data_IF_515761284616
#
_entry.id   IF_515761284616
#
_cell.length_a   1.000
_cell.length_b   1.000
_cell.length_c   1.000
_cell.angle_alpha   90.00
_cell.angle_beta   90.00
_cell.angle_gamma   90.00
#
_symmetry.space_group_name_H-M   'P 1'
#
loop_
_entity.id
_entity.type
_entity.pdbx_description
1 polymer ?
#
# COMPACT_ATOMS: atom_id res chain seq x y z
N UNK A 1 -1.13 13.83 -20.17
CA UNK A 1 0.70 13.65 -20.22
C UNK A 1 1.72 12.59 -20.64
N UNK A 2 2.21 12.78 -21.32
CA UNK A 2 3.13 11.44 -21.68
C UNK A 2 3.89 10.80 -20.38
N UNK A 3 3.32 9.43 -20.41
CA UNK A 3 3.47 8.48 -19.16
C UNK A 3 4.87 8.21 -19.96
N UNK A 4 5.66 8.15 -18.62
CA UNK A 4 7.04 7.73 -18.66
C UNK A 4 7.90 7.43 -17.22
N UNK A 5 8.44 6.21 -17.86
CA UNK A 5 9.22 5.43 -17.03
C UNK A 5 10.37 6.44 -16.00
N UNK A 6 10.62 6.61 -15.12
CA UNK A 6 11.35 7.49 -14.03
C UNK A 6 11.84 6.57 -13.08
N UNK A 7 13.17 7.15 -12.64
CA UNK A 7 14.02 6.96 -12.10
C UNK A 7 15.51 6.23 -12.79
N UNK A 8 15.90 5.03 -11.96
CA UNK A 8 17.43 4.95 -12.66
C UNK A 8 17.16 3.88 -13.92
N UNK A 9 16.73 4.44 -15.06
CA UNK A 9 16.98 3.62 -16.32
C UNK A 9 18.39 3.82 -16.96
N UNK A 10 19.02 4.28 -16.65
CA UNK A 10 20.61 3.91 -17.45
C UNK A 10 21.32 2.63 -17.25
N UNK A 11 21.76 2.39 -18.75
CA UNK A 11 21.60 0.71 -18.76
C UNK A 11 20.98 0.09 -19.41
N UNK A 12 20.05 0.02 -19.20
CA UNK A 12 18.94 -0.84 -19.82
C UNK A 12 18.19 -1.12 -21.21
N UNK A 13 18.48 -2.22 -21.98
CA UNK A 13 18.25 -2.36 -22.98
C UNK A 13 17.37 -1.86 -23.55
N UNK A 14 16.90 -1.95 -24.76
CA UNK A 14 15.79 -1.36 -25.59
C UNK A 14 14.48 -2.29 -25.00
N UNK A 15 14.74 -3.36 -25.17
CA UNK A 15 14.21 -4.82 -24.37
C UNK A 15 13.23 -4.32 -23.29
N UNK A 16 14.22 -3.98 -22.43
CA UNK A 16 13.99 -3.81 -20.72
C UNK A 16 12.89 -2.64 -20.68
N UNK A 17 12.72 -1.36 -20.91
CA UNK A 17 12.34 -0.23 -21.35
C UNK A 17 11.24 -0.41 -22.05
N UNK A 18 10.87 -1.31 -23.14
CA UNK A 18 9.28 -2.13 -23.95
C UNK A 18 8.85 -3.15 -22.78
N UNK A 19 9.21 -4.13 -22.24
CA UNK A 19 8.77 -4.69 -21.01
C UNK A 19 8.67 -3.72 -19.82
N UNK A 20 9.11 -2.84 -19.39
CA UNK A 20 8.14 -1.79 -18.29
C UNK A 20 7.39 -0.71 -18.60
N UNK A 21 7.32 -0.35 -20.14
CA UNK A 21 6.25 0.25 -21.11
C UNK A 21 5.20 -0.42 -21.19
N UNK A 22 5.31 -1.58 -21.07
CA UNK A 22 3.96 -2.10 -20.67
C UNK A 22 2.81 -2.32 -19.97
N UNK A 23 3.99 -2.14 -18.48
CA UNK A 23 3.26 -2.19 -17.24
C UNK A 23 2.34 -1.04 -17.05
N UNK A 24 2.28 0.18 -17.78
CA UNK A 24 0.96 0.80 -18.43
C UNK A 24 -0.39 0.74 -19.05
N UNK A 25 0.02 -0.22 -19.29
CA UNK A 25 -1.38 -0.83 -20.18
C UNK A 25 -2.10 -1.75 -19.35
N UNK A 26 -1.04 -2.44 -18.05
CA UNK A 26 -2.11 -3.33 -17.41
C UNK A 26 -3.37 -2.56 -16.31
N UNK A 27 -4.04 -3.41 -16.22
CA UNK A 27 -5.26 -2.66 -15.35
C UNK A 27 -5.22 -3.59 -14.24
N UNK A 28 -5.43 -3.18 -12.94
CA UNK A 28 -6.09 -3.81 -11.90
C UNK A 28 -7.32 -3.84 -11.57
N UNK A 29 -8.19 -4.63 -11.18
CA UNK A 29 -9.38 -4.93 -10.88
C UNK A 29 -10.05 -3.78 -9.26
N UNK A 30 -10.51 -2.97 -9.66
CA UNK A 30 -10.59 -2.12 -8.46
C UNK A 30 -10.80 -2.68 -6.71
N UNK A 31 -11.36 -3.79 -7.19
CA UNK A 31 -11.58 -3.85 -5.83
C UNK A 31 -10.34 -5.45 -5.12
N UNK A 32 -9.54 -5.03 -5.87
CA UNK A 32 -8.03 -6.11 -5.72
C UNK A 32 -7.27 -4.97 -5.19
N UNK A 33 -6.03 -5.49 -4.22
CA UNK A 33 -5.15 -4.08 -3.66
C UNK A 33 -4.07 -4.08 -5.12
N UNK A 34 -3.59 -5.29 -5.43
CA UNK A 34 -2.93 -5.43 -6.43
C UNK A 34 -3.47 -6.51 -7.55
N UNK A 35 -3.69 -7.04 -8.70
CA UNK A 35 -3.88 -8.01 -9.63
C UNK A 35 -2.56 -8.97 -9.16
N UNK A 36 -2.75 -10.68 -9.39
CA UNK A 36 -1.67 -11.13 -9.18
C UNK A 36 -0.91 -11.22 -10.49
N UNK A 37 -1.43 -10.70 -11.66
CA UNK A 37 -0.19 -10.82 -12.81
C UNK A 37 0.64 -10.05 -12.94
N UNK A 38 0.21 -8.76 -12.21
CA UNK A 38 1.10 -7.45 -12.14
C UNK A 38 1.85 -7.40 -11.16
N UNK A 39 1.78 -8.06 -9.97
CA UNK A 39 2.45 -8.32 -8.91
C UNK A 39 3.26 -9.35 -9.13
N UNK A 40 3.10 -10.40 -9.93
CA UNK A 40 4.01 -11.45 -10.50
C UNK A 40 5.36 -10.58 -11.13
N UNK A 41 4.76 -9.97 -12.18
CA UNK A 41 5.41 -9.12 -13.37
C UNK A 41 6.25 -7.92 -13.20
N UNK A 42 5.76 -7.34 -11.94
CA UNK A 42 6.35 -6.25 -11.32
C UNK A 42 7.76 -6.99 -10.27
N UNK A 43 8.01 -8.02 -9.57
CA UNK A 43 8.69 -8.35 -9.26
C UNK A 43 9.71 -9.26 -10.00
N UNK A 44 9.02 -9.62 -10.90
CA UNK A 44 10.30 -10.57 -12.09
C UNK A 44 11.04 -9.52 -12.83
N UNK A 45 10.44 -8.28 -13.45
CA UNK A 45 11.37 -7.52 -13.90
C UNK A 45 12.04 -6.71 -13.10
N UNK A 46 11.80 -6.53 -11.58
CA UNK A 46 13.14 -5.92 -10.87
C UNK A 46 14.09 -6.72 -11.10
N UNK A 47 13.42 -8.15 -10.18
CA UNK A 47 14.58 -9.02 -10.93
C UNK A 47 15.70 -9.19 -11.35
N UNK A 48 15.00 -9.74 -12.97
CA UNK A 48 15.90 -9.70 -14.05
C UNK A 48 16.83 -8.06 -13.97
N UNK A 49 15.70 -7.16 -13.71
CA UNK A 49 16.74 -6.03 -13.92
C UNK A 49 18.12 -5.74 -12.89
N UNK A 50 17.72 -6.55 -11.58
CA UNK A 50 18.82 -6.65 -10.55
C UNK A 50 18.31 -5.08 -10.05
N UNK A 51 17.22 -3.96 -10.25
CA UNK A 51 16.43 -3.11 -9.51
C UNK A 51 15.07 -3.25 -9.38
N UNK A 52 14.94 -2.70 -7.75
CA UNK A 52 13.33 -2.70 -7.48
C UNK A 52 12.75 -2.11 -8.28
N UNK A 53 12.07 -2.37 -8.60
CA UNK A 53 10.89 -1.81 -9.40
C UNK A 53 9.54 -1.12 -8.86
N UNK A 54 9.14 -0.28 -8.82
CA UNK A 54 7.63 0.33 -8.86
C UNK A 54 7.14 0.52 -9.86
N UNK A 55 5.54 0.44 -9.34
CA UNK A 55 4.08 1.24 -10.15
C UNK A 55 3.18 1.74 -9.38
N UNK A 56 3.06 2.97 -9.49
CA UNK A 56 1.87 4.02 -8.84
C UNK A 56 0.60 3.44 -9.07
N UNK A 57 -0.44 3.14 -8.36
CA UNK A 57 -1.59 2.40 -8.99
C UNK A 57 -2.80 3.42 -8.89
N UNK A 58 -3.94 3.37 -9.44
CA UNK A 58 -5.33 4.34 -8.62
C UNK A 58 -5.90 3.68 -8.34
N UNK A 59 -6.88 4.21 -8.05
CA UNK A 59 -8.20 3.10 -7.87
C UNK A 59 -9.52 3.13 -9.22
N UNK A 60 -8.90 4.09 -10.29
CA UNK A 60 -9.60 2.91 -11.19
C UNK A 60 -8.86 1.53 -11.62
N UNK A 61 -7.77 1.67 -11.34
CA UNK A 61 -6.79 0.46 -11.57
C UNK A 61 -5.87 1.07 -12.68
N UNK A 62 -5.22 2.27 -12.76
CA UNK A 62 -4.66 2.51 -14.01
C UNK A 62 -3.23 2.47 -13.57
N UNK A 63 -2.23 2.00 -13.95
CA UNK A 63 -1.07 2.14 -13.71
C UNK A 63 -0.76 3.49 -14.22
N UNK A 64 -0.28 4.41 -13.44
CA UNK A 64 -0.57 5.69 -13.76
C UNK A 64 1.55 6.37 -13.68
N UNK A 65 2.04 5.53 -13.23
CA UNK A 65 3.51 6.00 -12.62
C UNK A 65 4.22 4.56 -12.75
N UNK A 66 5.58 4.35 -13.46
CA UNK A 66 6.49 3.48 -13.12
C UNK A 66 8.13 3.68 -12.96
N UNK A 67 8.46 3.05 -12.18
CA UNK A 67 9.96 3.77 -11.51
C UNK A 67 10.71 2.71 -11.34
N UNK A 68 12.18 3.00 -11.91
CA UNK A 68 12.90 1.83 -11.95
C UNK A 68 14.19 2.37 -10.73
N UNK A 69 14.09 1.35 -10.00
CA UNK A 69 15.04 2.23 -8.61
C UNK A 69 16.39 1.71 -8.35
N UNK A 70 17.05 1.63 -7.66
CA UNK A 70 18.21 1.03 -7.33
C UNK A 70 17.73 -0.72 -6.63
N UNK A 71 19.10 -1.27 -6.41
CA UNK A 71 19.00 -2.71 -5.45
C UNK A 71 18.25 -2.24 -3.93
N UNK A 72 18.30 -1.09 -3.51
CA UNK A 72 18.21 -0.50 -2.10
C UNK A 72 16.85 0.27 -2.19
N UNK A 73 16.88 1.14 -3.37
CA UNK A 73 16.21 2.43 -2.61
C UNK A 73 14.91 2.43 -4.12
N UNK A 74 13.84 3.07 -4.02
CA UNK A 74 12.64 2.96 -5.17
C UNK A 74 12.60 4.77 -4.71
N UNK A 75 12.51 5.51 -5.73
CA UNK A 75 12.38 6.88 -5.94
C UNK A 75 10.94 7.26 -6.54
N UNK A 76 10.44 7.66 -5.25
CA UNK A 76 9.06 8.18 -6.09
C UNK A 76 9.24 9.43 -6.51
N UNK A 77 8.33 9.78 -7.76
CA UNK A 77 8.44 10.94 -8.53
C UNK A 77 7.90 11.89 -7.63
N UNK A 78 7.57 13.12 -7.70
CA UNK A 78 7.28 14.68 -7.25
C UNK A 78 5.78 14.37 -7.34
N UNK A 79 4.82 14.01 -6.42
CA UNK A 79 3.59 13.65 -6.90
C UNK A 79 2.86 14.93 -6.22
N UNK A 80 3.58 16.03 -6.60
CA UNK A 80 3.16 17.69 -5.80
C UNK A 80 2.49 17.34 -4.67
N UNK A 81 2.57 18.67 -4.16
CA UNK A 81 1.89 19.38 -2.81
C UNK A 81 0.62 19.42 -3.30
N UNK A 82 -0.32 18.48 -3.43
CA UNK A 82 -1.94 18.40 -3.22
C UNK A 82 -2.28 18.62 -1.93
N UNK A 83 -2.92 19.97 -1.79
CA UNK A 83 -3.05 20.18 0.29
C UNK A 83 -4.33 19.39 0.35
N UNK A 84 -4.09 17.93 0.48
CA UNK A 84 -4.98 16.59 1.28
C UNK A 84 -4.81 17.38 2.75
N UNK A 85 -6.46 17.46 2.49
CA UNK A 85 -6.97 17.76 3.88
C UNK A 85 -6.54 16.51 5.04
N UNK A 86 -6.52 16.49 6.37
CA UNK A 86 -6.33 15.35 6.81
C UNK A 86 -7.12 14.13 7.23
N UNK A 87 -8.01 13.95 6.37
CA UNK A 87 -9.11 12.87 6.52
C UNK A 87 -9.13 12.45 4.85
N UNK A 88 -8.26 12.89 3.55
CA UNK A 88 -8.27 12.68 2.15
C UNK A 88 -6.59 11.81 1.98
N UNK A 89 -6.83 10.51 1.47
CA UNK A 89 -5.81 9.83 0.72
C UNK A 89 -5.52 10.51 -0.33
N UNK A 90 -4.12 10.04 -1.17
CA UNK A 90 -3.89 10.62 -2.37
C UNK A 90 -4.55 9.57 -3.56
N UNK A 91 -5.19 8.35 -2.97
CA UNK A 91 -6.04 7.76 -4.19
C UNK A 91 -5.11 6.58 -5.10
N UNK A 92 -3.95 6.76 -5.10
CA UNK A 92 -2.62 6.18 -5.31
C UNK A 92 -2.17 4.87 -4.13
N UNK A 93 -1.51 3.72 -5.08
CA UNK A 93 -0.94 2.62 -3.91
C UNK A 93 0.34 2.49 -4.76
N UNK A 94 1.19 1.85 -4.05
CA UNK A 94 2.29 2.11 -4.67
C UNK A 94 2.62 0.49 -4.62
N UNK A 95 2.81 -0.17 -5.82
CA UNK A 95 3.20 -1.95 -5.47
C UNK A 95 4.68 -1.70 -6.07
N UNK A 96 5.60 -2.57 -5.45
CA UNK A 96 6.93 -2.44 -5.28
C UNK A 96 7.57 -4.09 -5.49
N UNK A 97 8.54 -3.85 -6.35
CA UNK A 97 9.49 -5.59 -5.57
C UNK A 97 10.44 -5.98 -4.53
N UNK A 98 10.20 -6.32 -4.11
CA UNK A 98 11.29 -6.47 -2.46
C UNK A 98 12.29 -7.57 -2.94
N UNK A 99 13.43 -7.22 -3.36
CA UNK A 99 14.44 -7.74 -3.99
C UNK A 99 15.49 -8.23 -2.75
N UNK A 100 14.97 -8.07 -1.29
CA UNK A 100 15.62 -8.39 -0.37
C UNK A 100 15.61 -9.75 0.06
N UNK A 101 16.98 -10.07 0.59
CA UNK A 101 17.62 -12.00 0.81
C UNK A 101 16.77 -12.09 2.15
N UNK A 102 15.50 -11.57 2.41
CA UNK A 102 14.48 -12.18 3.19
C UNK A 102 13.72 -12.87 2.93
N UNK A 103 13.37 -14.29 3.89
CA UNK A 103 12.05 -14.86 3.34
C UNK A 103 10.88 -14.39 3.09
N UNK A 104 10.99 -13.44 4.39
CA UNK A 104 9.11 -12.75 4.21
C UNK A 104 9.57 -10.94 3.31
N UNK A 105 7.82 -10.92 2.58
CA UNK A 105 8.70 -9.45 2.33
C UNK A 105 8.08 -8.63 2.87
N UNK A 106 9.48 -7.28 2.69
CA UNK A 106 9.57 -6.14 3.32
C UNK A 106 9.17 -4.97 2.67
N UNK A 107 8.74 -3.97 3.93
CA UNK A 107 8.18 -2.63 3.57
C UNK A 107 9.80 -1.73 4.36
N UNK A 108 10.38 -1.59 3.44
CA UNK A 108 11.44 -0.06 4.17
C UNK A 108 10.99 0.80 5.08
N UNK A 109 11.68 1.32 5.77
CA UNK A 109 11.25 2.66 6.38
C UNK A 109 11.04 3.84 5.29
N UNK A 110 12.04 3.63 4.46
CA UNK A 110 11.74 5.27 3.25
C UNK A 110 10.19 5.30 2.86
N UNK A 111 9.60 3.93 2.69
CA UNK A 111 8.72 3.44 1.94
C UNK A 111 7.48 3.66 2.81
N UNK A 112 8.06 3.53 4.00
CA UNK A 112 6.67 3.83 5.19
C UNK A 112 6.68 5.52 5.31
N UNK A 113 8.07 6.24 5.00
CA UNK A 113 7.97 7.42 5.73
C UNK A 113 7.27 8.49 4.07
N UNK A 114 7.53 7.64 3.10
CA UNK A 114 6.46 8.02 1.89
C UNK A 114 5.05 7.52 1.74
N UNK A 115 4.32 6.88 2.25
CA UNK A 115 3.39 6.46 2.53
C UNK A 115 2.57 7.13 3.61
N UNK A 116 3.08 7.79 4.63
CA UNK A 116 2.94 8.85 5.57
C UNK A 116 3.00 10.10 4.59
N UNK A 117 3.97 10.66 4.19
CA UNK A 117 4.25 12.22 3.27
C UNK A 117 3.38 12.45 2.14
N UNK A 118 3.21 11.15 1.59
CA UNK A 118 2.48 11.21 0.16
C UNK A 118 1.00 11.08 0.69
N UNK A 119 0.70 10.41 1.78
CA UNK A 119 -0.56 10.05 2.03
C UNK A 119 -1.41 8.83 1.08
N UNK A 120 -0.31 7.96 0.46
CA UNK A 120 -0.67 7.38 -0.48
C UNK A 120 -2.11 6.51 0.10
N UNK A 121 -2.70 5.42 -0.44
CA UNK A 121 -3.83 4.46 0.03
C UNK A 121 -3.23 3.12 0.86
N UNK A 122 -1.80 3.27 -0.23
CA UNK A 122 -1.33 1.87 0.18
C UNK A 122 -0.37 1.47 -0.24
N UNK A 123 0.74 0.84 0.41
CA UNK A 123 2.17 0.59 -0.33
C UNK A 123 1.81 -1.00 0.16
N UNK A 124 2.42 -1.82 -1.15
CA UNK A 124 2.60 -3.21 -0.87
C UNK A 124 4.26 -3.61 -1.60
N UNK A 125 4.91 -3.87 -1.56
CA UNK A 125 6.20 -4.83 -1.18
C UNK A 125 5.58 -6.38 -1.95
N UNK A 126 5.62 -6.98 -2.90
CA UNK A 126 5.63 -7.84 -3.37
C UNK A 126 6.73 -8.47 -3.61
N UNK A 127 7.01 -10.10 -3.73
CA UNK A 127 7.83 -10.92 -2.78
C UNK A 127 7.79 -12.12 -3.63
N UNK A 128 8.34 -13.01 -4.57
CA UNK A 128 8.06 -14.33 -5.42
C UNK A 128 9.26 -15.10 -5.20
N UNK A 129 8.83 -16.47 -4.23
CA UNK A 129 9.69 -17.02 -3.66
C UNK A 129 9.62 -18.67 -4.92
N UNK A 130 10.71 -19.21 -5.25
CA UNK A 130 10.53 -20.87 -5.59
C UNK A 130 10.30 -21.37 -4.25
N UNK A 131 10.12 -22.67 -4.16
CA UNK A 131 9.74 -23.72 -5.42
C UNK A 131 8.05 -23.83 -6.38
N UNK A 132 7.42 -22.90 -5.50
CA UNK A 132 5.81 -22.82 -6.02
C UNK A 132 5.86 -21.94 -6.78
N UNK A 133 6.45 -20.55 -6.71
CA UNK A 133 6.20 -19.30 -7.33
C UNK A 133 5.12 -18.35 -6.72
N UNK A 134 4.62 -18.52 -5.42
CA UNK A 134 3.47 -18.11 -4.58
C UNK A 134 3.85 -16.79 -4.42
N UNK A 135 3.05 -16.04 -4.77
CA UNK A 135 3.28 -14.36 -4.57
C UNK A 135 2.85 -13.86 -3.10
N UNK A 136 3.60 -13.33 -2.61
CA UNK A 136 3.80 -13.24 -1.38
C UNK A 136 3.51 -11.65 -1.32
N UNK A 137 2.71 -11.32 -0.60
CA UNK A 137 2.64 -9.47 -0.29
C UNK A 137 3.15 -9.11 1.46
N UNK A 138 3.65 -7.74 1.71
CA UNK A 138 3.25 -7.46 2.92
C UNK A 138 2.62 -5.87 2.49
N UNK A 139 1.57 -5.43 2.78
CA UNK A 139 1.36 -4.41 2.53
C UNK A 139 0.86 -3.32 3.79
N UNK A 140 0.92 -2.26 3.49
CA UNK A 140 0.81 -1.25 4.52
C UNK A 140 -0.26 0.00 4.02
N UNK A 141 -0.75 0.40 5.27
CA UNK A 141 -2.15 1.47 4.97
C UNK A 141 -1.55 3.09 6.28
N UNK A 142 -2.41 3.70 6.29
CA UNK A 142 -3.06 4.72 6.85
C UNK A 142 -3.89 4.36 7.64
N UNK A 143 -3.60 4.15 9.12
CA UNK A 143 -4.90 4.41 9.73
C UNK A 143 -5.06 5.42 10.82
N UNK A 144 -6.77 5.56 11.29
CA UNK A 144 -6.80 6.72 12.10
C UNK A 144 -5.76 6.52 14.11
N UNK A 145 -5.31 7.45 13.84
CA UNK A 145 -4.80 7.45 15.60
C UNK A 145 -5.81 8.29 16.63
N UNK A 146 -6.08 7.30 17.86
CA UNK A 146 -6.74 8.01 18.62
C UNK A 146 -5.97 8.45 19.88
N UNK A 147 -4.80 8.39 19.56
CA UNK A 147 -3.79 9.21 20.72
C UNK A 147 -2.72 10.21 20.89
N UNK A 148 -2.80 10.19 19.27
CA UNK A 148 -1.88 11.10 18.76
C UNK A 148 -2.71 12.12 17.08
N UNK A 149 -2.08 12.84 17.00
CA UNK A 149 -2.48 13.90 16.12
C UNK A 149 -2.17 13.26 14.74
N UNK A 150 -1.22 12.50 14.90
CA UNK A 150 -0.85 11.48 12.99
C UNK A 150 -1.50 10.55 13.11
N UNK A 151 -1.28 10.22 12.07
CA UNK A 151 -1.88 8.65 11.52
C UNK A 151 -0.37 7.63 12.00
N UNK A 152 -1.53 6.50 12.27
CA UNK A 152 -0.69 5.59 12.21
C UNK A 152 -0.45 4.20 11.36
N UNK A 153 1.01 3.59 11.21
CA UNK A 153 0.74 2.37 9.84
C UNK A 153 0.56 1.45 10.48
N UNK A 154 -0.60 0.83 9.60
CA UNK A 154 -1.07 -0.70 9.92
C UNK A 154 -0.09 -1.79 8.51
N UNK A 155 0.47 -2.83 9.25
CA UNK A 155 0.90 -3.39 8.44
C UNK A 155 0.67 -5.14 8.11
N UNK A 156 -0.09 -5.40 7.17
CA UNK A 156 -0.01 -6.87 7.42
C UNK A 156 0.74 -7.80 6.24
N UNK A 157 0.62 -9.00 6.30
CA UNK A 157 1.67 -9.97 5.53
C UNK A 157 0.58 -11.15 4.89
N UNK A 158 1.00 -11.37 3.45
CA UNK A 158 0.01 -12.65 3.16
C UNK A 158 0.90 -13.26 2.22
N UNK A 159 0.85 -14.67 2.85
CA UNK A 159 1.58 -15.80 1.85
C UNK A 159 1.40 -16.43 0.88
N UNK A 160 0.29 -16.26 0.17
CA UNK A 160 -0.39 -16.28 -0.97
C UNK A 160 -1.27 -15.01 -1.94
N UNK A 161 -0.98 -14.23 -2.43
CA UNK A 161 -2.05 -13.37 -2.86
C UNK A 161 -3.23 -13.59 -3.65
N UNK A 162 -3.45 -14.95 -4.13
CA UNK A 162 -3.86 -15.00 -5.09
C UNK A 162 -5.55 -15.96 -4.18
N UNK A 163 -5.03 -15.57 -3.01
CA UNK A 163 -6.48 -16.24 -1.72
C UNK A 163 -6.66 -15.34 -0.72
N UNK A 164 -6.22 -14.06 -1.25
CA UNK A 164 -6.15 -12.76 -0.16
C UNK A 164 -7.85 -12.34 -0.47
N UNK A 165 -9.14 -12.65 0.42
CA UNK A 165 -10.30 -11.91 0.44
C UNK A 165 -10.52 -10.46 0.60
N UNK A 166 -10.00 -9.58 0.01
CA UNK A 166 -10.15 -8.26 0.71
C UNK A 166 -10.80 -7.36 -0.35
N UNK A 167 -11.89 -6.47 -0.15
CA UNK A 167 -12.07 -5.76 -1.35
C UNK A 167 -11.34 -4.57 -0.59
N UNK A 168 -10.99 -4.27 -1.80
CA UNK A 168 -9.93 -2.84 -1.61
C UNK A 168 -11.09 -1.55 -1.56
N UNK A 169 -11.64 -1.56 -2.74
CA UNK A 169 -12.66 -0.41 -2.69
C UNK A 169 -13.61 -0.29 -1.48
N UNK A 170 -14.15 -1.05 -0.77
CA UNK A 170 -14.59 -1.25 0.56
C UNK A 170 -14.00 -0.40 1.17
N UNK A 171 -13.13 -1.15 1.65
CA UNK A 171 -11.73 -1.01 3.00
C UNK A 171 -11.06 0.17 2.78
N UNK A 172 -10.79 0.63 1.56
CA UNK A 172 -10.65 2.04 1.80
C UNK A 172 -11.75 3.58 1.86
N UNK A 173 -12.70 3.11 1.59
CA UNK A 173 -13.80 3.78 1.55
C UNK A 173 -14.67 3.87 2.80
N UNK A 174 -14.37 3.23 3.89
CA UNK A 174 -14.68 2.72 5.23
C UNK A 174 -13.63 3.65 5.61
N UNK A 175 -12.12 3.35 5.44
CA UNK A 175 -10.86 3.90 6.23
C UNK A 175 -10.89 5.39 5.73
N UNK A 176 -11.31 6.19 4.16
CA UNK A 176 -11.60 7.48 4.38
C UNK A 176 -12.70 8.33 5.48
N UNK A 177 -13.87 7.23 5.62
CA UNK A 177 -14.58 7.80 6.64
C UNK A 177 -14.42 7.95 8.04
N UNK A 178 -13.79 6.67 8.76
CA UNK A 178 -12.92 6.70 10.01
C UNK A 178 -11.79 7.90 9.65
N UNK A 179 -11.40 8.35 8.85
CA UNK A 179 -9.88 9.39 9.34
C UNK A 179 -10.72 11.06 8.74
N UNK A 180 -11.93 10.60 8.52
CA UNK A 180 -12.21 12.10 8.40
C UNK A 180 -13.44 12.19 9.36
N UNK A 181 -14.04 11.28 10.20
CA UNK A 181 -14.91 11.34 11.62
C UNK A 181 -13.37 11.84 12.51
N UNK A 182 -12.34 11.18 12.60
CA UNK A 182 -11.22 11.70 13.72
C UNK A 182 -10.87 13.23 12.92
N UNK A 183 -11.02 13.56 11.91
CA UNK A 183 -9.85 14.70 11.86
C UNK A 183 -11.31 15.95 12.07
N UNK A 184 -12.46 15.48 11.96
CA UNK A 184 -13.68 16.73 12.15
C UNK A 184 -13.71 16.54 14.07
N UNK A 185 -13.56 15.72 14.94
CA UNK A 185 -13.66 15.30 15.88
C UNK A 185 -12.44 15.81 16.76
N UNK A 186 -11.17 15.99 15.94
CA UNK A 186 -10.17 16.80 16.71
C UNK A 186 -9.88 18.55 16.65
N UNK A 187 -10.83 18.72 15.51
CA UNK A 187 -11.23 20.13 14.88
C UNK A 187 -12.40 20.62 16.24
N UNK A 188 -13.35 19.51 17.08
CA UNK A 188 -14.27 20.22 17.38
C UNK A 188 -13.99 19.86 18.96
N UNK A 189 -12.73 18.83 19.41
CA UNK A 189 -12.30 19.04 20.72
C UNK A 189 -11.27 19.18 21.08
N UNK A 190 -10.90 20.91 21.01
CA UNK A 190 -9.70 20.91 22.45
C UNK A 190 -10.15 20.05 23.47
N UNK A 191 -9.31 18.85 24.20
CA UNK A 191 -9.09 18.03 25.09
C UNK A 191 -9.67 16.95 25.14
N UNK A 192 -9.43 15.89 24.45
CA UNK A 192 -8.95 14.29 24.92
C UNK A 192 -10.38 14.02 25.63
N UNK A 193 -11.55 13.07 24.70
CA UNK A 193 -11.91 12.01 25.47
C UNK A 193 -11.09 10.51 24.62
N UNK A 194 -11.40 9.68 24.73
CA UNK A 194 -10.74 8.43 24.35
C UNK A 194 -12.55 7.29 23.68
N UNK A 195 -12.22 7.45 22.68
CA UNK A 195 -13.24 6.19 22.10
C UNK A 195 -13.15 4.72 21.72
N UNK A 196 -12.98 3.78 21.87
CA UNK A 196 -12.73 2.70 21.75
C UNK A 196 -13.77 2.12 20.83
N UNK A 197 -13.06 1.94 19.48
CA UNK A 197 -14.17 1.17 18.31
C UNK A 197 -13.20 0.00 17.94
N UNK A 198 -14.41 -1.36 17.93
CA UNK A 198 -13.80 -2.17 17.83
C UNK A 198 -14.31 -2.61 16.42
N UNK A 199 -12.89 -3.33 15.78
CA UNK A 199 -13.92 -4.21 14.35
C UNK A 199 -13.99 -5.87 14.52
N UNK A 200 -14.98 -6.07 14.56
CA UNK A 200 -14.96 -7.93 14.40
C UNK A 200 -15.35 -8.40 12.91
N UNK A 201 -15.06 -9.61 12.57
CA UNK A 201 -15.18 -10.19 11.42
C UNK A 201 -16.34 -10.94 11.67
N UNK A 202 -17.16 -11.32 10.85
CA UNK A 202 -18.85 -12.16 10.69
C UNK A 202 -18.30 -13.50 11.97
N UNK A 203 -18.92 -13.22 13.05
CA UNK A 203 -19.47 -14.01 14.16
C UNK A 203 -19.27 -13.13 15.35
N UNK A 204 -20.57 -12.55 15.58
CA UNK A 204 -20.35 -11.62 16.58
C UNK A 204 -20.97 -12.12 18.39
N UNK A 205 -20.54 -13.46 18.54
CA UNK A 205 -20.30 -14.14 19.35
C UNK A 205 -19.29 -13.96 20.20
N UNK A 206 -18.06 -13.56 19.97
CA UNK A 206 -17.22 -13.19 20.74
C UNK A 206 -16.77 -11.24 21.06
N UNK A 207 -17.53 -10.74 20.73
CA UNK A 207 -17.21 -9.75 21.14
C UNK A 207 -17.55 -9.08 22.22
N UNK A 208 -18.59 -9.72 23.22
CA UNK A 208 -18.84 -9.41 24.52
C UNK A 208 -17.50 -9.98 25.51
N UNK A 209 -17.53 -11.30 25.12
CA UNK A 209 -15.79 -11.54 26.35
C UNK A 209 -15.40 -11.07 26.48
N UNK A 210 -14.56 -10.04 25.21
CA UNK A 210 -13.32 -9.19 25.58
C UNK A 210 -13.51 -7.73 25.97
N UNK A 211 -14.79 -7.54 26.09
CA UNK A 211 -15.30 -6.31 26.84
C UNK A 211 -15.55 -6.01 27.77
N UNK A 212 -15.92 -7.64 28.42
CA UNK A 212 -16.58 -7.88 29.69
C UNK A 212 -14.93 -7.96 30.95
N UNK A 213 -13.90 -8.62 30.37
CA UNK A 213 -12.55 -8.45 30.78
C UNK A 213 -11.99 -7.32 31.03
N UNK A 214 -12.56 -6.23 30.74
CA UNK A 214 -11.67 -5.06 30.42
C UNK A 214 -12.70 -4.18 31.68
N UNK A 215 -13.62 -4.51 32.14
CA UNK A 215 -14.33 -3.12 32.93
C UNK A 215 -13.73 -3.82 34.40
N UNK A 216 -13.15 -4.19 34.47
CA UNK A 216 -12.43 -5.06 35.79
C UNK A 216 -11.08 -4.39 36.08
N UNK A 217 -10.34 -3.44 35.41
CA UNK A 217 -9.44 -3.42 35.55
C UNK A 217 -9.74 -1.22 35.55
#
# INVERSE_FOLDING_TARGET
MSRSITGNTKGLAKSDLRRLDKLFSRKVNREEIVSLDLAREVYQLGSDLRRKLGVLVSREGQVEEVMVGTKELLYLPDLGRYRLGPARLRRLRLVFSDLSKRSEPFIPTDIYTDLEKLRLDMVIAVKVLPPNYRVQVAYAHIVPSLISDQPAVRTERVNDLGRLELNFEEYMQGLEEELSQVAQGSAKVGKLKALLVGVYGKDGSQAQSSLDELTEL
#
